data_IF_201800260850
#
_entry.id   IF_201800260850
#
_cell.length_a   1.000
_cell.length_b   1.000
_cell.length_c   1.000
_cell.angle_alpha   90.00
_cell.angle_beta   90.00
_cell.angle_gamma   90.00
#
_symmetry.space_group_name_H-M   'P 1'
#
loop_
_entity.id
_entity.type
_entity.pdbx_description
1 polymer ?
#
# COMPACT_ATOMS: atom_id res chain seq x y z
N UNK A 1 -1.54 -15.76 -5.31
CA UNK A 1 -0.02 -15.40 -5.97
C UNK A 1 -0.08 -16.82 -7.14
N UNK A 2 -0.48 -17.96 -6.33
CA UNK A 2 -0.42 -19.54 -7.06
C UNK A 2 -0.69 -19.35 -8.25
N UNK A 3 -1.98 -18.35 -8.77
CA UNK A 3 -2.86 -18.31 -10.09
C UNK A 3 -2.25 -17.09 -10.88
N UNK A 4 -1.77 -16.22 -10.87
CA UNK A 4 -0.55 -15.14 -11.79
C UNK A 4 0.27 -15.33 -12.21
N UNK A 5 1.14 -16.57 -11.09
CA UNK A 5 2.49 -17.66 -11.86
C UNK A 5 1.79 -18.28 -12.93
N UNK A 6 1.10 -19.42 -12.86
CA UNK A 6 0.54 -19.75 -13.63
C UNK A 6 -0.26 -19.43 -14.86
N UNK A 7 -0.79 -18.77 -14.56
CA UNK A 7 -1.35 -18.05 -16.36
C UNK A 7 -0.01 -16.64 -17.34
N UNK A 8 1.10 -16.72 -16.28
CA UNK A 8 2.17 -15.72 -16.78
C UNK A 8 3.36 -17.19 -17.29
N UNK A 9 3.65 -18.18 -16.42
CA UNK A 9 3.66 -19.74 -17.23
C UNK A 9 3.37 -19.79 -18.54
N UNK A 10 1.75 -20.23 -18.52
CA UNK A 10 1.15 -20.52 -19.68
C UNK A 10 1.57 -19.76 -20.68
N UNK A 11 1.28 -18.61 -20.64
CA UNK A 11 1.62 -17.12 -21.75
C UNK A 11 3.29 -17.58 -21.87
N UNK A 12 4.10 -17.58 -21.22
CA UNK A 12 5.33 -18.03 -21.41
C UNK A 12 5.84 -19.32 -22.16
N UNK A 13 4.98 -20.58 -22.11
CA UNK A 13 5.18 -21.75 -22.89
C UNK A 13 4.75 -21.52 -23.99
N UNK A 14 3.39 -21.24 -24.86
CA UNK A 14 2.91 -20.45 -25.43
C UNK A 14 3.70 -19.59 -26.94
N UNK A 15 4.06 -18.79 -26.06
CA UNK A 15 5.09 -17.58 -26.97
C UNK A 15 6.27 -18.60 -27.36
N UNK A 16 6.66 -19.30 -26.57
CA UNK A 16 7.78 -19.87 -26.63
C UNK A 16 7.77 -20.82 -27.94
N UNK A 17 6.80 -21.66 -27.46
CA UNK A 17 6.66 -22.74 -28.89
C UNK A 17 6.66 -21.82 -30.21
N UNK A 18 6.06 -21.02 -30.73
CA UNK A 18 5.52 -20.44 -32.04
C UNK A 18 6.86 -19.55 -32.26
N UNK A 19 7.38 -18.69 -30.94
CA UNK A 19 9.15 -17.72 -31.64
C UNK A 19 10.00 -19.10 -31.80
N UNK A 20 9.82 -20.32 -31.20
CA UNK A 20 10.75 -21.30 -31.91
C UNK A 20 10.67 -21.95 -33.16
N UNK A 21 9.25 -22.29 -33.14
CA UNK A 21 9.05 -22.66 -34.66
C UNK A 21 8.73 -21.41 -35.76
N UNK A 22 9.09 -20.26 -35.70
CA UNK A 22 9.30 -19.35 -36.32
C UNK A 22 10.46 -18.93 -36.74
N UNK A 23 11.64 -19.31 -35.32
CA UNK A 23 13.49 -19.59 -35.59
C UNK A 23 13.47 -20.77 -36.61
N UNK A 24 12.81 -21.71 -36.55
CA UNK A 24 13.12 -23.15 -37.47
C UNK A 24 13.01 -22.85 -38.92
N UNK A 25 11.55 -21.98 -39.21
CA UNK A 25 11.24 -21.45 -40.11
C UNK A 25 12.25 -20.65 -40.93
N UNK A 26 13.11 -19.69 -40.47
CA UNK A 26 13.68 -19.05 -40.81
C UNK A 26 15.05 -19.54 -40.99
N UNK A 27 15.59 -20.70 -40.59
CA UNK A 27 16.70 -21.82 -40.51
C UNK A 27 16.54 -22.16 -41.42
N UNK A 28 14.81 -22.59 -42.13
CA UNK A 28 14.66 -23.70 -43.92
C UNK A 28 14.68 -22.28 -44.78
N UNK A 29 13.92 -21.48 -44.58
CA UNK A 29 14.12 -20.31 -45.71
C UNK A 29 15.65 -19.95 -45.61
N UNK A 30 16.55 -19.95 -44.94
CA UNK A 30 17.42 -19.59 -45.39
C UNK A 30 18.14 -20.42 -46.15
N UNK A 31 18.08 -21.94 -45.17
CA UNK A 31 18.37 -23.46 -46.66
C UNK A 31 18.28 -23.35 -48.04
N UNK A 32 17.15 -23.25 -48.02
CA UNK A 32 15.97 -22.66 -49.20
C UNK A 32 16.28 -21.87 -49.96
N UNK A 33 17.06 -20.66 -49.79
CA UNK A 33 17.67 -19.35 -50.32
C UNK A 33 19.07 -20.11 -50.92
N UNK A 34 19.44 -21.01 -50.28
CA UNK A 34 20.74 -21.38 -50.60
C UNK A 34 20.76 -22.25 -52.07
N UNK A 35 19.65 -22.75 -51.75
CA UNK A 35 19.28 -23.63 -52.49
C UNK A 35 18.73 -23.22 -53.95
N UNK A 36 17.77 -22.64 -54.14
CA UNK A 36 17.14 -21.94 -54.88
C UNK A 36 18.18 -21.09 -55.71
N UNK A 37 19.11 -21.32 -55.40
CA UNK A 37 20.64 -20.30 -56.37
C UNK A 37 20.94 -21.36 -57.20
N UNK A 38 20.72 -22.88 -57.24
CA UNK A 38 21.00 -23.84 -58.00
C UNK A 38 19.68 -24.47 -58.81
N UNK A 39 18.47 -24.48 -58.33
CA UNK A 39 17.34 -25.35 -58.02
C UNK A 39 16.02 -24.42 -58.42
N UNK A 40 15.50 -23.27 -59.33
CA UNK A 40 14.15 -22.97 -59.26
C UNK A 40 12.74 -24.00 -58.37
N UNK A 41 13.41 -25.03 -58.28
CA UNK A 41 12.29 -25.82 -57.44
C UNK A 41 12.21 -25.36 -55.95
N UNK A 42 13.35 -24.90 -55.81
CA UNK A 42 13.24 -24.55 -54.16
C UNK A 42 12.52 -23.25 -53.91
N UNK A 43 12.20 -22.54 -54.81
CA UNK A 43 11.30 -21.29 -54.85
C UNK A 43 9.81 -21.38 -54.37
N UNK A 44 9.24 -22.45 -54.57
CA UNK A 44 7.89 -22.58 -53.90
C UNK A 44 8.22 -23.22 -52.36
N UNK A 45 9.64 -23.99 -51.86
CA UNK A 45 9.87 -24.04 -50.16
C UNK A 45 10.24 -22.68 -49.73
N UNK A 46 11.09 -21.83 -50.14
CA UNK A 46 11.15 -20.56 -49.84
C UNK A 46 10.48 -19.55 -49.51
N UNK A 47 9.30 -19.17 -50.07
CA UNK A 47 8.13 -18.94 -49.97
C UNK A 47 7.00 -19.41 -49.04
N UNK A 48 7.21 -20.38 -48.72
CA UNK A 48 6.40 -21.42 -48.12
C UNK A 48 7.24 -21.39 -46.81
N UNK A 49 8.34 -21.66 -46.23
CA UNK A 49 9.24 -21.04 -45.07
C UNK A 49 9.18 -19.64 -44.43
N UNK A 50 8.96 -18.58 -45.55
CA UNK A 50 8.96 -17.27 -45.02
C UNK A 50 7.39 -17.15 -44.38
N UNK A 51 6.75 -17.57 -45.12
CA UNK A 51 4.77 -17.13 -44.95
C UNK A 51 4.81 -18.27 -43.60
N UNK A 52 5.68 -19.13 -43.42
CA UNK A 52 5.33 -20.25 -42.22
C UNK A 52 5.97 -18.85 -40.29
N UNK A 53 7.14 -18.88 -41.53
CA UNK A 53 7.80 -17.78 -40.28
C UNK A 53 7.28 -16.26 -39.95
N UNK A 54 6.77 -15.44 -40.79
CA UNK A 54 5.52 -15.15 -40.54
C UNK A 54 4.64 -14.84 -39.51
N UNK A 55 3.67 -15.94 -39.91
CA UNK A 55 3.06 -16.46 -39.37
C UNK A 55 3.16 -16.92 -37.92
N UNK A 56 3.94 -17.56 -37.70
CA UNK A 56 4.52 -18.12 -36.34
C UNK A 56 5.33 -16.54 -35.49
N UNK A 57 5.98 -15.73 -35.80
CA UNK A 57 6.11 -14.66 -35.25
C UNK A 57 5.19 -13.33 -34.87
N UNK A 58 4.19 -13.68 -35.76
CA UNK A 58 3.13 -12.97 -35.44
C UNK A 58 2.19 -13.52 -34.61
N UNK A 59 1.88 -14.96 -34.21
CA UNK A 59 0.95 -15.71 -33.13
C UNK A 59 1.91 -15.39 -31.56
N UNK A 60 3.31 -15.25 -32.05
CA UNK A 60 4.25 -15.21 -30.74
C UNK A 60 3.84 -13.51 -30.23
N UNK A 61 4.17 -12.92 -31.00
CA UNK A 61 3.78 -11.58 -30.65
C UNK A 61 2.06 -11.46 -30.19
N UNK A 62 1.39 -11.58 -30.54
CA UNK A 62 0.12 -11.11 -29.98
C UNK A 62 -0.07 -12.03 -28.47
N UNK A 63 0.34 -13.36 -28.82
CA UNK A 63 0.71 -13.81 -27.44
C UNK A 63 1.30 -12.91 -26.09
N UNK A 64 2.66 -12.23 -27.17
CA UNK A 64 3.35 -11.60 -25.76
C UNK A 64 2.67 -10.09 -25.78
N UNK A 65 1.65 -9.75 -26.10
CA UNK A 65 0.93 -8.35 -26.37
C UNK A 65 -0.11 -9.07 -25.24
N UNK A 66 -0.89 -9.89 -25.37
CA UNK A 66 -1.84 -10.45 -24.48
C UNK A 66 -1.36 -10.83 -22.95
N UNK A 67 -0.20 -11.19 -22.78
CA UNK A 67 0.53 -11.31 -21.65
C UNK A 67 1.21 -9.74 -21.29
N UNK A 68 1.87 -8.94 -21.89
CA UNK A 68 1.77 -7.49 -21.53
C UNK A 68 0.43 -6.81 -21.32
N UNK A 69 -0.50 -7.00 -21.61
CA UNK A 69 -2.18 -6.18 -21.32
C UNK A 69 -2.35 -6.77 -19.97
N UNK A 70 -2.39 -8.48 -19.81
CA UNK A 70 -2.78 -8.41 -18.66
C UNK A 70 -1.43 -8.13 -17.36
N UNK A 71 -0.73 -8.22 -17.37
CA UNK A 71 0.21 -7.54 -16.56
C UNK A 71 -0.03 -5.75 -16.40
N UNK A 72 -0.02 -4.75 -17.17
CA UNK A 72 -0.62 -3.41 -17.41
C UNK A 72 -2.04 -3.84 -16.49
N UNK A 73 -2.65 -4.45 -16.54
CA UNK A 73 -4.31 -3.98 -15.70
C UNK A 73 -3.66 -4.87 -14.31
N UNK A 74 -3.05 -5.38 -14.37
CA UNK A 74 -2.59 -6.29 -12.61
C UNK A 74 -2.15 -4.94 -12.42
N UNK A 75 -0.63 -4.33 -12.74
CA UNK A 75 -0.02 -3.52 -12.39
C UNK A 75 -1.22 -1.85 -11.96
N UNK A 76 -2.03 -1.84 -12.79
CA UNK A 76 -2.64 -0.29 -12.77
C UNK A 76 -3.84 -0.99 -11.07
N UNK A 77 -4.00 -2.16 -10.96
CA UNK A 77 -4.77 -2.88 -9.87
C UNK A 77 -4.38 -2.94 -8.58
N UNK A 78 -2.50 -3.34 -8.77
CA UNK A 78 -2.03 -2.48 -7.68
C UNK A 78 -1.64 -1.10 -6.75
N UNK A 79 -2.07 -0.72 -8.19
CA UNK A 79 -1.74 1.07 -7.98
C UNK A 79 -3.18 1.16 -7.06
N UNK A 80 -4.02 1.13 -7.90
CA UNK A 80 -5.63 1.28 -6.96
C UNK A 80 -5.62 0.78 -5.78
N UNK A 81 -5.13 -0.43 -5.45
CA UNK A 81 -5.14 -1.05 -4.12
C UNK A 81 -3.79 0.03 -2.99
N UNK A 82 -3.08 0.02 -3.52
CA UNK A 82 -2.01 1.15 -2.86
C UNK A 82 -2.31 2.45 -2.35
N UNK A 83 -3.25 3.29 -3.32
CA UNK A 83 -3.42 4.39 -3.05
C UNK A 83 -4.41 4.03 -2.23
N UNK A 84 -5.86 3.13 -2.48
CA UNK A 84 -7.02 2.60 -1.06
C UNK A 84 -6.29 2.59 0.33
N UNK A 85 -5.20 2.06 0.43
CA UNK A 85 -4.35 1.84 1.39
C UNK A 85 -4.10 2.67 2.28
N UNK A 86 -3.11 3.51 1.40
CA UNK A 86 -3.01 4.75 1.67
C UNK A 86 -4.14 5.79 2.36
N UNK A 87 -5.02 5.74 1.36
CA UNK A 87 -6.00 6.86 1.80
C UNK A 87 -6.64 5.97 3.55
N UNK A 88 -6.63 4.58 3.87
CA UNK A 88 -7.56 3.91 5.12
C UNK A 88 -6.51 4.80 5.78
N UNK A 89 -4.94 4.37 5.62
CA UNK A 89 -3.96 4.86 6.70
C UNK A 89 -4.34 5.78 7.15
N UNK A 90 -4.49 7.53 6.03
CA UNK A 90 -4.86 8.46 6.56
C UNK A 90 -5.76 8.80 7.82
N UNK A 91 -6.48 8.37 6.86
CA UNK A 91 -8.45 8.22 7.76
C UNK A 91 -8.02 7.56 9.21
N UNK A 92 -7.09 6.49 9.37
CA UNK A 92 -7.14 5.94 10.21
C UNK A 92 -6.28 6.58 11.89
N UNK A 93 -4.97 7.17 10.87
CA UNK A 93 -3.90 8.38 11.35
C UNK A 93 -5.15 9.59 12.10
N UNK A 94 -5.85 9.81 11.20
CA UNK A 94 -6.72 11.08 11.79
C UNK A 94 -7.80 10.46 12.81
N UNK A 95 -8.18 9.46 12.90
CA UNK A 95 -8.78 9.25 14.17
C UNK A 95 -8.28 8.42 15.16
N UNK A 96 -7.39 8.46 14.66
CA UNK A 96 -6.16 8.00 16.19
C UNK A 96 -6.02 9.36 16.62
N UNK A 97 -5.26 10.14 15.90
CA UNK A 97 -5.20 11.55 16.37
C UNK A 97 -6.34 12.26 17.12
N UNK A 98 -7.64 12.37 16.80
CA UNK A 98 -9.18 12.41 17.70
C UNK A 98 -9.29 11.82 18.92
N UNK A 99 -9.63 10.58 18.44
CA UNK A 99 -8.96 9.54 20.16
C UNK A 99 -8.17 10.10 20.86
N UNK A 100 -7.06 10.25 20.97
CA UNK A 100 -6.26 10.81 21.56
C UNK A 100 -5.93 12.07 22.17
N UNK A 101 -6.51 12.82 21.23
CA UNK A 101 -7.37 14.06 22.22
C UNK A 101 -8.54 13.87 23.16
N UNK A 102 -9.64 13.18 22.55
CA UNK A 102 -10.41 13.39 23.48
C UNK A 102 -9.97 12.34 25.11
N UNK A 103 -9.48 11.82 25.02
CA UNK A 103 -8.66 11.05 26.14
C UNK A 103 -7.76 12.10 26.83
N UNK A 104 -7.10 12.45 26.47
CA UNK A 104 -6.27 13.95 27.06
C UNK A 104 -7.21 14.60 27.57
N UNK A 105 -8.24 15.24 26.67
CA UNK A 105 -9.06 15.77 27.36
C UNK A 105 -10.09 15.22 28.56
N UNK A 106 -10.46 14.59 28.22
CA UNK A 106 -10.77 13.18 29.55
C UNK A 106 -9.98 13.35 30.78
N UNK A 107 -9.12 12.64 30.49
CA UNK A 107 -8.01 12.61 31.78
C UNK A 107 -7.58 14.14 32.31
N UNK A 108 -7.44 14.95 31.83
CA UNK A 108 -7.50 16.41 32.14
C UNK A 108 -9.07 16.84 32.87
N UNK A 109 -9.87 16.50 32.51
CA UNK A 109 -11.40 16.78 32.85
C UNK A 109 -11.92 16.43 34.50
N UNK A 110 -10.98 15.00 34.40
CA UNK A 110 -10.79 13.81 35.63
C UNK A 110 -9.93 14.02 36.84
N UNK A 111 -8.85 14.28 36.51
CA UNK A 111 -7.89 15.47 37.14
C UNK A 111 -8.32 16.62 37.87
N UNK A 112 -9.10 17.20 37.27
CA UNK A 112 -9.85 18.81 38.08
C UNK A 112 -11.13 18.51 39.02
N UNK A 113 -11.81 17.15 38.37
CA UNK A 113 -13.10 16.37 39.31
C UNK A 113 -12.75 15.98 40.09
N UNK A 114 -11.14 15.41 40.31
CA UNK A 114 -10.84 14.91 41.90
C UNK A 114 -10.27 15.77 42.87
N UNK A 115 -9.38 16.62 41.97
CA UNK A 115 -9.29 18.11 42.96
C UNK A 115 -9.94 18.41 43.52
N UNK A 116 -11.47 18.59 43.19
CA UNK A 116 -12.27 19.20 43.25
C UNK A 116 -13.13 18.23 44.46
N UNK A 117 -13.42 17.32 44.01
CA UNK A 117 -13.45 16.42 45.21
C UNK A 117 -12.30 16.17 46.40
N UNK A 118 -11.42 16.52 46.15
CA UNK A 118 -10.28 16.28 47.40
C UNK A 118 -10.35 17.18 48.48
N UNK A 119 -10.56 19.12 47.72
CA UNK A 119 -10.89 20.04 48.27
C UNK A 119 -12.41 20.07 49.23
N UNK A 120 -13.15 19.93 48.52
CA UNK A 120 -14.57 19.56 48.97
C UNK A 120 -14.59 18.65 50.27
N UNK A 121 -14.29 17.15 49.80
CA UNK A 121 -13.80 16.38 51.06
C UNK A 121 -12.74 16.99 52.61
N UNK A 122 -12.06 17.64 51.89
CA UNK A 122 -11.45 18.26 53.32
C UNK A 122 -12.14 19.51 53.67
N UNK A 123 -12.77 20.28 53.54
CA UNK A 123 -13.98 21.10 54.40
C UNK A 123 -14.67 20.85 54.57
N UNK A 124 -15.42 19.68 54.17
CA UNK A 124 -16.25 18.88 55.17
C UNK A 124 -15.73 18.13 56.38
N UNK A 125 -14.17 17.30 56.26
CA UNK A 125 -13.89 17.00 57.55
C UNK A 125 -13.72 17.82 57.98
N UNK A 126 -13.10 18.86 57.57
CA UNK A 126 -12.72 20.56 59.14
C UNK A 126 -14.13 20.87 59.55
N UNK A 127 -15.16 21.12 58.67
CA UNK A 127 -16.28 21.21 59.19
C UNK A 127 -17.08 20.21 60.01
N UNK A 128 -16.64 19.27 59.81
CA UNK A 128 -17.68 18.09 61.46
C UNK A 128 -16.10 18.30 62.34
N UNK A 129 -14.81 18.25 62.14
CA UNK A 129 -14.39 18.60 63.17
C UNK A 129 -14.65 19.67 64.00
N UNK A 130 -15.14 21.05 63.60
CA UNK A 130 -15.70 22.00 64.24
C UNK A 130 -16.84 22.43 64.52
N UNK A 131 -17.93 21.59 63.96
CA UNK A 131 -19.16 21.02 64.67
C UNK A 131 -19.23 19.83 65.97
N UNK A 132 -17.99 19.08 65.87
CA UNK A 132 -17.63 18.16 66.86
C UNK A 132 -16.92 18.62 67.99
N UNK A 133 -16.50 19.80 67.64
CA UNK A 133 -14.89 20.30 68.98
C UNK A 133 -16.39 21.15 69.55
N UNK A 134 -17.52 22.08 68.73
CA UNK A 134 -18.42 23.18 69.43
C UNK A 134 -19.37 22.26 70.31
N UNK A 135 -19.83 21.27 69.59
CA UNK A 135 -20.34 19.79 70.66
C UNK A 135 -19.71 19.69 71.73
N UNK A 136 -18.65 19.50 71.85
CA UNK A 136 -17.96 19.44 73.10
C UNK A 136 -17.72 20.68 73.63
N UNK A 137 -17.36 21.66 73.69
CA UNK A 137 -17.27 22.76 74.35
C UNK A 137 -18.48 22.97 74.98
N UNK A 138 -19.67 22.59 74.64
CA UNK A 138 -21.59 22.94 74.79
C UNK A 138 -21.30 21.72 76.29
N UNK A 139 -20.43 20.98 76.25
CA UNK A 139 -20.78 20.14 77.23
C UNK A 139 -19.66 20.63 78.46
N UNK A 140 -19.28 21.38 78.32
CA UNK A 140 -17.75 21.68 79.51
C UNK A 140 -18.10 23.90 79.70
N UNK A 141 -19.11 23.99 79.18
CA UNK A 141 -19.68 25.45 79.53
C UNK A 141 -18.24 26.80 79.51
N UNK A 142 -19.16 27.81 79.62
CA UNK A 142 -18.34 29.33 79.28
C UNK A 142 -17.52 29.66 78.20
N UNK A 143 -18.31 30.56 76.72
CA UNK A 143 -17.50 31.47 76.67
C UNK A 143 -15.85 32.06 76.62
N UNK A 144 -15.62 31.90 75.11
CA UNK A 144 -14.79 32.74 75.05
C UNK A 144 -14.82 33.23 73.23
N UNK A 145 -15.06 34.20 72.75
CA UNK A 145 -14.80 35.06 71.97
C UNK A 145 -13.54 35.79 71.13
N UNK A 146 -13.41 35.13 69.92
CA UNK A 146 -12.33 35.97 69.30
C UNK A 146 -11.71 35.15 68.32
N UNK A 147 -11.27 36.31 67.37
CA UNK A 147 -10.64 35.94 66.12
C UNK A 147 -11.39 35.59 64.70
N UNK A 148 -11.71 36.72 64.75
CA UNK A 148 -12.28 37.10 63.18
C UNK A 148 -11.07 37.80 62.09
N UNK A 149 -10.57 37.00 61.55
CA UNK A 149 -9.84 37.65 60.04
C UNK A 149 -9.42 36.87 59.58
N UNK A 150 -9.93 36.02 58.37
CA UNK A 150 -9.14 35.64 57.18
C UNK A 150 -10.00 34.66 55.96
N UNK A 151 -11.70 34.83 56.61
CA UNK A 151 -12.08 33.82 55.94
C UNK A 151 -13.64 34.56 54.66
N UNK A 152 -13.48 35.57 54.34
CA UNK A 152 -14.46 36.46 53.26
C UNK A 152 -14.48 36.05 52.08
N UNK A 153 -13.58 35.47 51.98
CA UNK A 153 -12.96 35.87 49.87
C UNK A 153 -13.65 34.51 49.08
N UNK A 154 -14.23 33.88 49.62
CA UNK A 154 -14.89 32.61 48.32
C UNK A 154 -16.84 32.76 48.44
N UNK A 155 -17.19 33.14 47.18
CA UNK A 155 -18.64 33.80 47.11
C UNK A 155 -19.40 32.67 47.77
N UNK A 156 -19.60 31.52 48.01
CA UNK A 156 -20.27 30.61 48.57
C UNK A 156 -20.26 30.81 49.86
N UNK A 157 -19.84 31.09 50.58
CA UNK A 157 -19.21 31.10 51.92
C UNK A 157 -19.65 32.58 52.94
N UNK A 158 -19.96 33.27 52.11
CA UNK A 158 -19.66 35.11 52.82
C UNK A 158 -21.35 35.20 53.61
N UNK A 159 -22.57 33.78 53.38
CA UNK A 159 -23.76 34.14 54.38
C UNK A 159 -23.98 33.37 55.39
N UNK A 160 -22.79 32.24 55.55
CA UNK A 160 -23.02 31.00 56.80
C UNK A 160 -21.95 31.74 57.87
N UNK A 161 -21.24 32.43 57.31
CA UNK A 161 -20.25 33.12 58.60
C UNK A 161 -20.88 34.46 59.08
N UNK A 162 -21.82 34.98 58.10
CA UNK A 162 -23.01 36.15 58.61
C UNK A 162 -24.34 35.49 59.62
N UNK A 163 -24.55 34.88 59.42
CA UNK A 163 -26.02 34.23 60.18
C UNK A 163 -25.29 33.68 61.58
N UNK A 164 -24.53 33.15 61.85
CA UNK A 164 -23.53 32.55 63.26
C UNK A 164 -23.82 33.80 64.12
N UNK A 165 -23.17 35.13 63.34
CA UNK A 165 -23.18 36.31 63.91
C UNK A 165 -23.84 37.14 64.48
N UNK A 166 -24.93 37.00 64.16
CA UNK A 166 -25.55 38.58 64.21
C UNK A 166 -26.93 38.27 65.02
N UNK A 167 -27.13 36.81 65.75
CA UNK A 167 -28.02 35.34 65.93
C UNK A 167 -27.09 35.14 67.70
N UNK A 168 -26.57 35.47 68.47
CA UNK A 168 -26.18 35.31 69.70
C UNK A 168 -26.32 36.26 70.72
N UNK A 169 -27.46 37.70 70.76
CA UNK A 169 -28.18 37.81 72.51
C UNK A 169 -29.92 37.33 72.55
N UNK A 170 -29.80 36.85 73.11
CA UNK A 170 -30.70 35.85 74.18
C UNK A 170 -31.74 35.97 73.48
N UNK A 171 -31.93 34.57 72.63
CA UNK A 171 -33.14 33.91 73.32
C UNK A 171 -32.75 32.64 71.92
N UNK A 172 -33.57 31.34 72.28
CA UNK A 172 -33.82 29.87 71.23
C UNK A 172 -33.18 29.33 71.15
N UNK A 173 -33.12 28.27 71.81
CA UNK A 173 -32.85 26.47 71.65
C UNK A 173 -33.31 26.45 70.40
N UNK A 174 -34.60 26.88 69.99
CA UNK A 174 -34.84 26.56 68.55
C UNK A 174 -33.88 27.13 67.44
N UNK A 175 -33.22 28.42 67.56
CA UNK A 175 -32.72 28.81 67.15
C UNK A 175 -31.33 28.27 66.67
N UNK A 176 -31.09 27.45 67.95
CA UNK A 176 -29.72 26.60 67.64
C UNK A 176 -30.28 25.54 66.59
N UNK A 177 -31.52 24.68 67.00
CA UNK A 177 -31.92 23.31 66.84
C UNK A 177 -32.22 23.61 65.40
N UNK A 178 -32.45 24.94 64.42
CA UNK A 178 -32.52 25.10 63.27
C UNK A 178 -31.41 25.45 62.47
N UNK A 179 -30.33 26.04 63.26
CA UNK A 179 -28.91 26.05 62.71
C UNK A 179 -28.43 24.39 62.50
N UNK A 180 -28.49 23.96 63.41
CA UNK A 180 -28.17 22.26 63.19
C UNK A 180 -29.00 21.46 62.43
N UNK A 181 -30.16 21.45 62.06
CA UNK A 181 -31.05 21.27 61.07
C UNK A 181 -30.48 21.84 59.40
N UNK A 182 -30.51 23.39 59.33
CA UNK A 182 -30.02 23.77 58.27
C UNK A 182 -28.50 22.67 58.19
N UNK A 183 -27.30 23.10 59.34
CA UNK A 183 -26.19 22.53 59.06
C UNK A 183 -26.10 21.00 58.49
N UNK A 184 -26.84 20.30 58.95
CA UNK A 184 -27.21 18.47 58.77
C UNK A 184 -27.92 18.52 57.09
N UNK A 185 -28.70 19.63 56.77
CA UNK A 185 -28.96 19.77 55.02
C UNK A 185 -27.92 20.24 54.34
N UNK A 186 -27.40 20.81 55.02
CA UNK A 186 -26.22 20.95 54.28
C UNK A 186 -25.03 20.32 54.05
N UNK A 187 -24.68 19.65 54.96
CA UNK A 187 -24.04 18.42 54.84
C UNK A 187 -24.49 17.29 53.74
N UNK A 188 -25.90 17.08 53.97
CA UNK A 188 -26.48 16.07 53.08
C UNK A 188 -26.47 16.79 52.06
N UNK A 189 -26.68 17.84 51.54
CA UNK A 189 -26.45 18.90 50.08
C UNK A 189 -24.81 18.03 49.61
N UNK A 190 -23.80 18.47 50.94
CA UNK A 190 -22.54 18.16 50.28
C UNK A 190 -22.43 16.67 49.93
N UNK A 191 -22.69 16.00 50.56
CA UNK A 191 -22.79 14.37 50.47
C UNK A 191 -23.45 13.81 49.08
N UNK A 192 -24.25 14.66 48.76
CA UNK A 192 -24.89 14.56 47.44
C UNK A 192 -24.17 14.96 46.27
N UNK A 193 -23.33 16.28 46.37
CA UNK A 193 -22.53 16.56 45.60
C UNK A 193 -21.00 15.81 45.08
N UNK A 194 -20.97 15.11 46.80
CA UNK A 194 -19.76 14.59 46.65
C UNK A 194 -19.83 12.83 45.73
N UNK A 195 -21.02 12.39 46.20
CA UNK A 195 -21.59 11.18 45.43
C UNK A 195 -21.82 11.67 44.12
N UNK A 196 -22.13 12.69 43.25
CA UNK A 196 -22.34 12.71 42.20
C UNK A 196 -21.20 13.26 40.91
N UNK A 197 -20.13 13.88 41.84
CA UNK A 197 -18.95 13.95 41.61
C UNK A 197 -18.29 12.40 41.50
N UNK A 198 -18.34 11.83 42.62
CA UNK A 198 -17.77 10.67 42.51
C UNK A 198 -18.47 9.43 41.31
N UNK A 199 -19.63 9.67 40.76
CA UNK A 199 -20.27 9.27 39.77
C UNK A 199 -20.03 9.50 38.55
N UNK A 200 -19.36 11.38 38.73
CA UNK A 200 -18.93 11.50 37.31
C UNK A 200 -17.74 10.84 36.65
N UNK A 201 -16.65 11.01 37.86
CA UNK A 201 -15.62 10.38 38.01
C UNK A 201 -15.19 9.25 37.41
N UNK A 202 -16.36 8.08 38.27
CA UNK A 202 -16.60 6.41 37.03
C UNK A 202 -16.78 6.92 35.85
N UNK A 203 -17.67 7.35 35.78
CA UNK A 203 -18.12 8.16 34.26
C UNK A 203 -17.21 7.91 33.04
N UNK A 204 -16.16 9.05 33.58
CA UNK A 204 -15.09 9.66 32.77
C UNK A 204 -13.96 7.93 32.87
N UNK A 205 -13.79 7.38 33.81
CA UNK A 205 -12.88 6.10 33.95
C UNK A 205 -13.54 5.33 32.86
N UNK A 206 -14.80 4.82 32.48
CA UNK A 206 -15.23 4.35 31.42
C UNK A 206 -14.93 4.80 30.42
N UNK A 207 -14.90 5.63 30.05
CA UNK A 207 -14.75 6.76 29.22
C UNK A 207 -12.96 6.96 28.38
N UNK A 208 -12.50 7.13 29.52
CA UNK A 208 -10.99 6.51 29.07
C UNK A 208 -10.38 5.02 28.78
N UNK A 209 -11.15 3.92 29.51
CA UNK A 209 -10.91 2.59 29.21
C UNK A 209 -11.64 2.25 27.61
N UNK A 210 -12.63 2.78 27.39
CA UNK A 210 -13.04 2.88 26.00
C UNK A 210 -12.48 3.26 25.21
N UNK A 211 -12.09 4.55 25.18
CA UNK A 211 -11.03 5.33 24.09
C UNK A 211 -9.70 4.69 24.23
N UNK A 212 -8.89 4.06 25.39
CA UNK A 212 -7.63 3.17 25.06
C UNK A 212 -7.87 2.06 24.22
N UNK A 213 -8.87 1.43 24.12
CA UNK A 213 -9.14 0.25 23.76
C UNK A 213 -9.36 0.93 22.26
N UNK A 214 -10.38 1.78 21.97
CA UNK A 214 -10.36 2.06 20.23
C UNK A 214 -8.90 2.44 20.05
N UNK A 215 -7.85 2.98 20.69
CA UNK A 215 -6.65 3.84 20.10
C UNK A 215 -6.02 2.22 19.81
N UNK A 216 -6.21 1.37 21.26
CA UNK A 216 -4.99 0.08 20.35
C UNK A 216 -5.86 -0.74 19.70
N UNK A 217 -7.21 -1.13 19.08
CA UNK A 217 -7.61 -1.88 18.40
C UNK A 217 -7.34 -0.64 16.91
N UNK A 218 -7.40 0.61 16.76
CA UNK A 218 -6.23 1.49 15.51
C UNK A 218 -5.13 1.21 15.07
N UNK A 219 -4.43 0.66 16.39
CA UNK A 219 -2.87 0.53 16.28
C UNK A 219 -2.87 -0.58 15.56
N UNK A 220 -3.48 -1.40 16.00
CA UNK A 220 -3.10 -2.79 15.64
C UNK A 220 -3.43 -2.56 13.83
N UNK A 221 -5.04 -2.17 13.73
CA UNK A 221 -5.34 -1.78 12.15
C UNK A 221 -4.36 -1.30 11.47
N UNK A 222 -3.64 -0.44 12.01
CA UNK A 222 -2.60 0.78 10.91
C UNK A 222 -1.21 -0.23 11.07
N UNK A 223 -1.30 -1.58 11.94
CA UNK A 223 0.47 -2.33 11.79
C UNK A 223 -0.01 -3.11 10.54
N UNK A 224 -1.58 -3.65 10.64
CA UNK A 224 -2.02 -4.22 9.07
C UNK A 224 -2.08 -3.28 8.32
N UNK A 225 -2.45 -2.40 8.31
CA UNK A 225 -2.64 -1.47 6.94
C UNK A 225 -0.52 -1.77 6.17
N UNK A 226 0.30 -1.40 6.98
CA UNK A 226 1.62 -1.21 6.73
C UNK A 226 2.14 -2.60 6.64
N UNK A 227 1.75 -3.66 7.16
CA UNK A 227 2.20 -5.39 6.47
C UNK A 227 1.52 -5.17 4.97
N UNK A 228 0.25 -4.59 4.82
CA UNK A 228 0.04 -4.90 3.52
C UNK A 228 0.32 -3.88 2.67
N UNK A 229 0.89 -2.93 3.12
CA UNK A 229 1.50 -1.64 1.97
C UNK A 229 3.15 -2.44 1.88
N UNK A 230 3.75 -3.27 2.82
CA UNK A 230 4.96 -3.51 2.43
C UNK A 230 4.95 -4.78 1.64
N UNK A 231 3.70 -5.68 1.42
CA UNK A 231 4.16 -6.62 1.08
C UNK A 231 3.05 -6.23 -0.80
N UNK A 232 2.39 -5.63 -0.87
CA UNK A 232 1.97 -4.46 -1.99
C UNK A 232 3.40 -4.13 -2.41
N UNK A 233 4.24 -3.46 -2.15
CA UNK A 233 5.45 -3.20 -2.49
C UNK A 233 6.43 -4.09 -3.05
N UNK A 234 6.43 -4.92 -2.44
CA UNK A 234 7.24 -6.51 -3.08
C UNK A 234 6.73 -6.70 -4.06
N UNK A 235 5.25 -6.80 -4.13
CA UNK A 235 4.47 -7.58 -5.78
C UNK A 235 4.68 -6.28 -6.18
N UNK A 236 3.98 -5.05 -6.21
CA UNK A 236 4.77 -4.16 -7.45
C UNK A 236 6.57 -4.40 -7.79
N UNK A 237 7.40 -4.50 -6.89
CA UNK A 237 8.38 -4.46 -8.03
C UNK A 237 8.77 -5.22 -8.63
N UNK A 238 7.92 -6.71 -8.11
CA UNK A 238 8.02 -7.99 -8.91
C UNK A 238 7.37 -7.75 -10.48
N UNK A 239 6.18 -7.17 -10.65
CA UNK A 239 5.30 -7.39 -11.59
C UNK A 239 6.40 -6.07 -12.30
N UNK A 240 6.51 -4.26 -11.75
CA UNK A 240 7.15 -4.00 -12.91
C UNK A 240 8.33 -3.99 -13.40
N UNK A 241 9.59 -5.43 -12.86
CA UNK A 241 10.29 -5.84 -13.20
C UNK A 241 10.11 -6.82 -14.61
N UNK A 242 9.27 -7.64 -14.17
CA UNK A 242 8.39 -8.20 -15.52
C UNK A 242 7.87 -7.94 -16.46
N UNK A 243 6.94 -6.61 -16.20
CA UNK A 243 6.12 -5.90 -17.41
C UNK A 243 6.99 -5.18 -17.96
N UNK A 244 8.28 -4.71 -16.98
CA UNK A 244 9.85 -3.51 -18.30
C UNK A 244 10.46 -4.84 -18.81
N UNK A 245 10.54 -6.22 -18.39
CA UNK A 245 10.79 -7.71 -19.43
C UNK A 245 9.88 -7.48 -20.87
N UNK A 246 8.60 -7.57 -20.29
CA UNK A 246 7.79 -8.21 -20.84
C UNK A 246 8.02 -7.09 -22.57
N UNK A 247 8.08 -5.68 -21.81
CA UNK A 247 8.27 -4.35 -23.16
C UNK A 247 9.13 -5.22 -24.24
N UNK A 248 10.14 -5.39 -23.30
CA UNK A 248 11.91 -5.62 -24.50
C UNK A 248 11.23 -6.61 -25.29
N UNK A 249 10.82 -7.55 -24.89
CA UNK A 249 10.51 -8.90 -25.50
C UNK A 249 9.46 -8.13 -26.39
N UNK A 250 8.23 -7.73 -26.55
CA UNK A 250 7.90 -7.01 -27.41
C UNK A 250 8.32 -5.89 -28.57
N UNK A 251 8.74 -5.23 -28.02
CA UNK A 251 9.51 -4.09 -29.00
C UNK A 251 10.50 -5.29 -29.40
N UNK A 252 11.26 -6.00 -29.07
CA UNK A 252 12.38 -7.01 -29.77
C UNK A 252 11.72 -7.84 -31.25
N UNK A 253 10.43 -8.47 -30.25
CA UNK A 253 9.69 -9.16 -31.58
C UNK A 253 8.64 -8.68 -32.61
N UNK A 254 8.19 -7.12 -32.41
CA UNK A 254 7.86 -6.53 -33.20
C UNK A 254 8.64 -5.88 -34.33
N UNK A 255 10.34 -6.12 -33.91
CA UNK A 255 10.86 -5.65 -34.90
C UNK A 255 11.11 -6.60 -35.88
N UNK A 256 11.19 -7.81 -35.38
CA UNK A 256 11.84 -8.93 -35.78
C UNK A 256 10.75 -9.58 -36.94
N UNK A 257 9.11 -9.45 -36.48
CA UNK A 257 8.29 -9.79 -37.18
C UNK A 257 7.76 -8.80 -38.36
N UNK A 258 7.95 -7.58 -38.49
CA UNK A 258 8.37 -6.98 -39.46
C UNK A 258 9.55 -6.93 -40.52
N UNK A 259 10.66 -7.73 -40.13
CA UNK A 259 11.55 -7.43 -40.97
C UNK A 259 11.00 -8.76 -41.89
N UNK A 260 10.46 -9.80 -41.18
CA UNK A 260 10.59 -11.33 -41.61
C UNK A 260 8.83 -10.90 -42.70
N UNK A 261 8.11 -10.21 -42.46
CA UNK A 261 6.76 -9.89 -43.55
C UNK A 261 7.32 -9.05 -44.52
N UNK A 262 8.41 -7.93 -44.30
CA UNK A 262 9.44 -7.43 -45.06
C UNK A 262 9.78 -9.02 -46.42
N UNK A 263 10.45 -9.82 -45.81
CA UNK A 263 10.67 -10.95 -46.85
C UNK A 263 10.02 -11.87 -47.03
N UNK A 264 8.60 -12.10 -46.16
CA UNK A 264 7.09 -12.38 -46.87
C UNK A 264 6.88 -11.65 -48.26
N UNK A 265 6.37 -10.40 -48.29
CA UNK A 265 6.13 -9.59 -49.27
C UNK A 265 7.10 -9.73 -50.21
N UNK A 266 8.38 -9.41 -50.08
CA UNK A 266 9.30 -9.48 -51.02
C UNK A 266 8.92 -11.36 -51.90
N UNK A 267 8.84 -12.15 -51.49
CA UNK A 267 8.72 -13.84 -51.58
C UNK A 267 7.36 -13.94 -52.57
N UNK A 268 6.11 -12.80 -52.17
CA UNK A 268 4.93 -13.29 -52.68
C UNK A 268 4.70 -13.45 -54.30
N UNK A 269 5.41 -12.21 -55.03
CA UNK A 269 5.06 -12.07 -56.47
C UNK A 269 6.70 -12.50 -57.51
N UNK A 270 7.55 -11.86 -56.56
CA UNK A 270 8.83 -11.90 -57.21
C UNK A 270 9.89 -11.93 -56.43
N UNK A 271 10.95 -13.16 -57.08
CA UNK A 271 11.85 -13.49 -55.92
C UNK A 271 13.29 -12.59 -56.13
N UNK A 272 13.20 -12.10 -55.92
CA UNK A 272 14.97 -10.98 -55.97
C UNK A 272 15.73 -11.05 -55.19
N UNK A 273 16.92 -12.13 -55.27
CA UNK A 273 18.19 -12.88 -54.30
C UNK A 273 18.77 -11.79 -53.73
N UNK A 274 19.32 -10.61 -54.42
CA UNK A 274 19.82 -10.13 -53.51
C UNK A 274 19.37 -9.15 -52.02
N UNK A 275 17.72 -8.28 -52.36
CA UNK A 275 17.02 -8.12 -51.72
C UNK A 275 16.88 -9.05 -50.48
N UNK A 276 16.31 -10.45 -50.81
CA UNK A 276 16.60 -11.43 -49.90
C UNK A 276 17.54 -11.67 -48.74
N UNK A 277 18.91 -11.95 -49.48
CA UNK A 277 20.22 -11.86 -48.37
C UNK A 277 20.55 -10.54 -48.26
N UNK A 278 19.73 -9.34 -48.03
CA UNK A 278 20.04 -8.47 -47.25
C UNK A 278 18.86 -8.60 -46.41
N UNK A 279 17.73 -8.42 -46.40
CA UNK A 279 16.84 -8.70 -45.55
C UNK A 279 17.19 -9.95 -44.75
N UNK A 280 17.34 -10.97 -45.14
CA UNK A 280 18.44 -12.12 -43.91
C UNK A 280 19.32 -11.96 -43.32
N UNK A 281 19.98 -10.79 -43.70
CA UNK A 281 21.35 -10.12 -42.92
C UNK A 281 21.03 -9.23 -41.94
N UNK A 282 19.56 -8.60 -42.23
CA UNK A 282 18.88 -7.53 -41.29
C UNK A 282 18.40 -8.41 -40.17
N UNK A 283 17.59 -9.53 -40.27
CA UNK A 283 17.28 -10.53 -39.88
C UNK A 283 17.84 -11.40 -38.70
N UNK A 284 19.62 -11.50 -39.03
CA UNK A 284 20.50 -11.98 -38.51
C UNK A 284 21.04 -11.13 -37.71
N UNK A 285 21.81 -9.95 -37.78
CA UNK A 285 21.63 -8.95 -37.13
C UNK A 285 21.09 -8.52 -36.24
N UNK A 286 19.77 -8.72 -36.38
CA UNK A 286 19.02 -8.19 -34.92
C UNK A 286 18.21 -9.59 -33.98
N UNK A 287 18.87 -10.71 -34.20
CA UNK A 287 18.83 -11.79 -33.63
C UNK A 287 20.28 -12.02 -32.53
N UNK A 288 21.17 -12.18 -33.16
CA UNK A 288 22.08 -12.42 -32.63
C UNK A 288 22.50 -11.75 -31.45
N UNK A 289 22.40 -10.48 -30.79
CA UNK A 289 22.16 -9.97 -29.54
C UNK A 289 21.42 -10.68 -28.33
N UNK A 290 20.79 -12.07 -29.04
CA UNK A 290 20.28 -13.37 -28.45
C UNK A 290 20.89 -14.39 -27.92
N UNK A 291 22.01 -14.12 -28.47
CA UNK A 291 23.70 -14.73 -27.85
C UNK A 291 24.60 -14.59 -26.99
N UNK A 292 24.42 -12.87 -26.58
CA UNK A 292 25.18 -12.78 -25.60
C UNK A 292 25.45 -13.25 -23.95
N UNK A 293 26.81 -13.46 -23.94
CA UNK A 293 26.77 -13.83 -22.60
C UNK A 293 27.52 -12.66 -22.09
N UNK A 294 27.39 -11.06 -22.22
CA UNK A 294 27.66 -9.95 -21.11
C UNK A 294 26.29 -9.43 -20.61
N UNK A 295 27.17 -8.21 -20.13
CA UNK A 295 25.72 -7.62 -19.31
C UNK A 295 24.43 -6.74 -19.94
N UNK A 296 24.09 -7.53 -20.84
CA UNK A 296 22.89 -6.96 -21.39
C UNK A 296 21.38 -7.89 -20.97
N UNK A 297 21.85 -8.69 -19.75
CA UNK A 297 20.31 -9.31 -19.39
C UNK A 297 19.28 -8.87 -19.40
N UNK A 298 18.39 -8.60 -20.34
CA UNK A 298 17.66 -7.84 -20.93
C UNK A 298 17.05 -8.65 -21.58
N UNK A 299 17.14 -9.92 -22.30
CA UNK A 299 16.19 -10.37 -23.01
C UNK A 299 16.47 -11.91 -22.42
N UNK A 300 17.10 -12.95 -21.59
CA UNK A 300 17.33 -14.02 -21.08
C UNK A 300 16.36 -15.13 -20.96
N UNK A 301 14.88 -14.29 -20.89
CA UNK A 301 13.65 -15.01 -21.35
C UNK A 301 13.38 -15.78 -22.84
N UNK A 302 14.04 -14.81 -23.56
CA UNK A 302 14.16 -15.37 -24.94
C UNK A 302 15.00 -16.32 -25.29
N UNK A 303 16.09 -16.58 -24.52
CA UNK A 303 17.48 -17.17 -25.09
C UNK A 303 17.27 -18.72 -24.32
N UNK A 304 16.69 -19.44 -25.12
CA UNK A 304 16.68 -20.97 -24.73
C UNK A 304 17.81 -21.54 -25.30
N UNK A 305 18.69 -22.81 -24.81
CA UNK A 305 19.28 -23.48 -25.48
C UNK A 305 19.18 -24.07 -26.68
N UNK A 306 17.57 -24.41 -27.08
CA UNK A 306 17.08 -24.71 -28.81
C UNK A 306 17.28 -22.95 -29.78
N UNK A 307 16.86 -21.93 -28.58
CA UNK A 307 16.80 -20.92 -29.85
C UNK A 307 18.45 -20.68 -30.23
N UNK A 308 19.61 -20.89 -29.32
CA UNK A 308 20.83 -20.34 -29.41
C UNK A 308 21.53 -21.32 -30.44
N UNK A 309 21.04 -22.62 -30.24
CA UNK A 309 21.24 -23.57 -31.52
C UNK A 309 20.29 -23.10 -32.95
N UNK A 310 19.78 -22.86 -32.78
CA UNK A 310 18.77 -22.44 -34.09
C UNK A 310 19.44 -21.30 -34.29
N UNK A 311 19.73 -20.11 -33.60
CA UNK A 311 20.77 -18.69 -34.22
C UNK A 311 22.18 -19.36 -34.35
N UNK A 312 23.11 -20.53 -33.96
CA UNK A 312 24.34 -21.20 -34.54
C UNK A 312 23.60 -21.55 -36.28
N UNK A 313 23.15 -22.41 -36.22
CA UNK A 313 22.85 -22.87 -37.37
C UNK A 313 22.14 -21.76 -38.74
N UNK A 314 21.48 -20.52 -38.15
CA UNK A 314 21.29 -19.30 -39.11
C UNK A 314 22.39 -18.72 -38.99
N UNK A 315 23.55 -18.50 -38.08
CA UNK A 315 24.79 -18.37 -38.17
C UNK A 315 25.93 -19.04 -39.43
N UNK A 316 25.76 -20.28 -39.18
CA UNK A 316 26.49 -21.24 -40.32
C UNK A 316 26.26 -20.98 -41.75
N UNK A 317 24.31 -20.77 -41.76
CA UNK A 317 24.13 -20.32 -43.47
C UNK A 317 24.34 -19.43 -43.91
N UNK A 318 24.25 -18.21 -42.67
CA UNK A 318 25.10 -17.14 -43.12
C UNK A 318 26.97 -17.03 -43.94
N UNK A 319 27.50 -17.81 -43.35
CA UNK A 319 28.89 -18.10 -43.96
C UNK A 319 28.86 -18.94 -44.78
N UNK A 320 27.77 -19.66 -45.64
CA UNK A 320 27.66 -20.15 -46.29
C UNK A 320 27.02 -19.73 -47.76
N UNK A 321 26.02 -18.42 -47.64
CA UNK A 321 25.40 -18.00 -48.35
C UNK A 321 26.93 -16.50 -48.66
N UNK A 322 27.86 -15.80 -47.97
CA UNK A 322 28.71 -15.14 -47.95
C UNK A 322 29.65 -15.89 -49.05
N UNK A 323 30.61 -17.33 -48.56
CA UNK A 323 31.00 -18.12 -49.04
C UNK A 323 30.82 -18.18 -50.85
N UNK A 324 29.09 -18.09 -51.30
CA UNK A 324 28.90 -18.32 -52.26
C UNK A 324 28.35 -16.68 -53.24
N UNK A 325 28.40 -15.91 -52.73
CA UNK A 325 28.26 -14.66 -53.02
C UNK A 325 29.25 -14.58 -54.68
N UNK A 326 28.65 -13.87 -55.58
CA UNK A 326 29.09 -14.02 -57.18
C UNK A 326 30.52 -12.85 -56.61
N UNK A 327 31.61 -13.38 -57.34
CA UNK A 327 32.56 -12.05 -57.57
C UNK A 327 31.91 -11.31 -58.38
N UNK A 328 31.67 -9.70 -58.22
CA UNK A 328 31.34 -8.95 -59.35
C UNK A 328 31.92 -9.01 -60.52
N UNK A 329 30.71 -8.92 -61.40
CA UNK A 329 30.71 -9.31 -63.22
C UNK A 329 30.35 -10.73 -63.34
N UNK A 330 29.27 -10.75 -63.76
CA UNK A 330 29.02 -10.34 -65.17
C UNK A 330 27.15 -9.60 -65.65
N UNK A 331 27.24 -8.76 -66.17
CA UNK A 331 26.12 -8.36 -66.69
C UNK A 331 26.08 -9.67 -67.78
N UNK A 332 24.50 -9.85 -67.74
CA UNK A 332 24.22 -10.65 -68.52
C UNK A 332 22.90 -9.97 -69.24
N UNK A 333 23.74 -8.91 -70.68
CA UNK A 333 22.99 -8.55 -71.03
C UNK A 333 21.85 -9.24 -71.51
N UNK A 334 20.27 -8.66 -71.84
CA UNK A 334 19.21 -9.39 -72.43
C UNK A 334 19.03 -8.95 -73.87
#
# INVERSE_FOLDING_TARGET
MALSMRSNEICSSVFRCHFQSGMEELVSFAQSLIEARTDLSACHKLKRHILSASQEMDEALEELKGGLHTTDAKSAELVAQKKRLEDERQAQTQQLSNLRHQLDSHRNLESKSREMLEVTRKHLEEMQRQVSEKEKQRENSEMIVGIGGGLMFIPVVGWIAGGIMIGCGLADMEAAERAKKDAEAEVNRHSADIDRHTTETYRLQALEREAESNIQTSERRLSSIRSEQQQLASQQAEVVLFQNTLRKCVTFLAVLAGKVDTAEFLCRDVVIYEELERILEDILNHVFPLMGQGKETRLMALSSANIRRLIERLKSVRAMLSLHAPRKGHAIDF
#
